data_IF_434847350374
#
_entry.id   IF_434847350374
#
_cell.length_a   1.000
_cell.length_b   1.000
_cell.length_c   1.000
_cell.angle_alpha   90.00
_cell.angle_beta   90.00
_cell.angle_gamma   90.00
#
_symmetry.space_group_name_H-M   'P 1'
#
loop_
_entity.id
_entity.type
_entity.pdbx_description
1 polymer ?
#
# COMPACT_ATOMS: atom_id res chain seq x y z
N UNK A 1 10.41 17.21 19.59
CA UNK A 1 10.38 16.53 17.82
C UNK A 1 8.71 16.27 18.44
N UNK A 2 7.66 16.47 18.19
CA UNK A 2 6.50 15.75 18.21
C UNK A 2 6.77 14.55 17.26
N UNK A 3 6.49 13.30 17.96
CA UNK A 3 6.51 11.71 17.37
C UNK A 3 5.04 11.38 16.85
N UNK A 4 5.19 11.67 15.40
CA UNK A 4 4.09 11.80 14.19
C UNK A 4 3.70 10.47 14.59
N UNK A 5 2.62 10.11 15.34
CA UNK A 5 1.61 8.66 15.53
C UNK A 5 1.06 8.76 14.10
N UNK A 6 1.71 8.33 13.18
CA UNK A 6 1.20 7.79 12.01
C UNK A 6 0.09 6.49 11.91
N UNK A 7 -1.22 6.40 11.73
CA UNK A 7 -2.41 5.66 11.90
C UNK A 7 -2.03 4.20 11.19
N UNK A 8 -1.08 4.24 10.06
CA UNK A 8 -0.45 3.21 9.25
C UNK A 8 0.55 3.26 9.02
N UNK A 9 1.16 2.21 8.29
CA UNK A 9 3.06 2.42 7.57
C UNK A 9 2.89 2.97 6.15
N UNK A 10 1.82 1.95 5.54
CA UNK A 10 1.35 2.05 4.33
C UNK A 10 -0.13 2.51 3.79
N UNK A 11 -0.13 3.25 2.55
CA UNK A 11 -1.62 3.71 2.33
C UNK A 11 -1.74 3.56 1.08
N UNK A 12 -2.66 2.79 0.82
CA UNK A 12 -2.23 2.43 -1.01
C UNK A 12 -3.86 3.83 -1.58
N UNK A 13 -3.55 4.91 -2.05
CA UNK A 13 -4.97 5.71 -2.64
C UNK A 13 -5.26 5.45 -3.67
N UNK A 14 -6.83 5.46 -3.68
CA UNK A 14 -8.21 4.98 -4.94
C UNK A 14 -7.60 6.52 -5.54
N UNK A 15 -8.55 6.65 -6.61
CA UNK A 15 -9.01 7.85 -7.49
C UNK A 15 -10.54 8.74 -6.62
N UNK A 16 -10.80 7.92 -5.67
CA UNK A 16 -12.00 8.83 -4.75
C UNK A 16 -11.29 10.00 -3.86
N UNK A 17 -10.57 9.55 -2.96
CA UNK A 17 -10.02 10.50 -2.28
C UNK A 17 -9.18 11.44 -2.86
N UNK A 18 -8.23 11.22 -3.35
CA UNK A 18 -8.24 12.05 -4.67
C UNK A 18 -8.86 13.01 -5.26
N UNK A 19 -9.79 13.04 -6.03
CA UNK A 19 -10.84 13.47 -6.28
C UNK A 19 -11.32 14.40 -5.53
N UNK A 20 -11.98 14.29 -4.36
CA UNK A 20 -12.64 14.79 -3.38
C UNK A 20 -11.71 15.54 -2.51
N UNK A 21 -10.42 15.34 -2.61
CA UNK A 21 -9.59 16.51 -1.96
C UNK A 21 -9.20 16.16 -0.48
N UNK A 22 -9.43 15.09 -0.81
CA UNK A 22 -9.94 14.89 0.89
C UNK A 22 -8.09 14.99 1.83
N UNK A 23 -8.58 15.09 3.26
CA UNK A 23 -7.33 15.42 3.89
C UNK A 23 -6.56 14.36 4.37
N UNK A 24 -5.56 13.93 3.88
CA UNK A 24 -4.89 12.39 3.53
C UNK A 24 -3.72 12.33 4.59
N UNK A 25 -2.60 14.10 4.59
CA UNK A 25 -1.64 14.13 5.76
C UNK A 25 -1.74 13.47 7.07
N UNK A 26 -1.01 13.09 7.39
CA UNK A 26 -0.28 12.29 9.03
C UNK A 26 -1.00 11.16 8.64
N UNK A 27 -1.49 10.46 8.03
CA UNK A 27 -2.47 9.29 8.28
C UNK A 27 -1.14 7.99 7.86
N UNK A 28 -0.70 8.41 7.06
CA UNK A 28 0.67 7.04 7.34
C UNK A 28 2.01 7.83 6.93
N UNK A 29 3.09 7.18 6.77
CA UNK A 29 4.24 7.62 6.38
C UNK A 29 4.63 7.35 4.91
N UNK A 30 3.92 6.37 3.70
CA UNK A 30 3.73 5.83 3.10
C UNK A 30 2.39 6.14 1.91
N UNK A 31 2.75 6.68 1.11
CA UNK A 31 1.41 6.69 0.59
C UNK A 31 1.04 6.38 -0.98
N UNK A 32 1.32 5.53 -1.76
CA UNK A 32 1.53 4.46 -2.82
C UNK A 32 -0.21 4.64 -3.55
N UNK A 33 0.25 4.69 -4.82
CA UNK A 33 -0.82 4.64 -5.81
C UNK A 33 -0.44 3.99 -6.70
N UNK A 34 -1.51 3.53 -8.03
CA UNK A 34 -1.12 2.85 -9.37
C UNK A 34 -1.25 4.35 -10.91
N UNK A 35 -0.07 3.70 -11.86
CA UNK A 35 -0.29 4.59 -12.89
C UNK A 35 -1.94 4.75 -13.53
N UNK A 36 -2.60 3.99 -13.57
CA UNK A 36 -3.91 3.90 -13.58
C UNK A 36 -4.58 4.83 -12.97
N UNK A 37 -5.05 5.04 -11.81
CA UNK A 37 -5.31 6.29 -10.95
C UNK A 37 -4.76 7.34 -11.29
N UNK A 38 -3.98 7.37 -11.58
CA UNK A 38 -3.27 8.80 -12.19
C UNK A 38 -3.86 9.25 -13.36
N UNK A 39 -3.92 8.45 -14.38
CA UNK A 39 -4.47 8.40 -15.40
C UNK A 39 -6.18 8.95 -15.50
N UNK A 40 -6.99 8.37 -14.38
CA UNK A 40 -8.19 8.70 -14.39
C UNK A 40 -8.51 10.00 -13.90
N UNK A 41 -7.25 10.44 -12.63
CA UNK A 41 -7.31 11.77 -12.58
C UNK A 41 -7.10 13.17 -13.44
N UNK A 42 -8.10 13.17 -14.21
CA UNK A 42 -8.61 14.02 -15.57
C UNK A 42 -8.54 15.55 -14.64
N UNK A 43 -8.81 16.10 -13.39
CA UNK A 43 -8.96 17.33 -13.06
C UNK A 43 -7.72 17.64 -12.39
N UNK A 44 -7.15 18.85 -12.91
CA UNK A 44 -5.73 19.74 -12.49
C UNK A 44 -5.85 20.10 -10.65
N UNK A 45 -6.89 20.08 -10.36
CA UNK A 45 -7.16 20.20 -8.70
C UNK A 45 -6.52 18.98 -7.84
N UNK A 46 -7.01 17.70 -8.37
CA UNK A 46 -6.92 16.35 -8.04
C UNK A 46 -5.21 15.96 -7.91
N UNK A 47 -4.70 16.63 -8.94
CA UNK A 47 -2.90 15.87 -9.34
C UNK A 47 -2.47 16.77 -8.29
N UNK A 48 -2.54 18.34 -8.41
CA UNK A 48 -1.80 19.49 -7.81
C UNK A 48 -2.39 18.80 -6.24
N UNK A 49 -3.44 18.31 -5.73
CA UNK A 49 -3.41 17.73 -4.56
C UNK A 49 -2.64 16.58 -4.14
N UNK A 50 -2.74 15.67 -5.18
CA UNK A 50 -1.53 14.19 -5.07
C UNK A 50 -0.05 14.82 -5.15
N UNK A 51 0.76 15.54 -5.81
CA UNK A 51 2.01 16.44 -5.99
C UNK A 51 2.30 17.04 -4.14
N UNK A 52 1.16 17.95 -3.49
CA UNK A 52 1.43 18.61 -2.24
C UNK A 52 1.18 17.63 -1.51
N UNK A 53 1.01 16.13 -1.39
CA UNK A 53 0.96 15.24 -0.86
C UNK A 53 2.57 14.81 -0.30
N UNK A 54 3.51 14.71 -1.46
CA UNK A 54 4.73 14.61 -1.74
C UNK A 54 5.40 15.97 -1.40
N UNK A 55 4.96 17.06 -1.71
CA UNK A 55 5.74 18.27 -1.02
C UNK A 55 6.31 18.25 0.37
N UNK A 56 5.05 17.04 1.54
CA UNK A 56 4.83 17.29 2.43
C UNK A 56 6.31 16.51 3.10
N UNK A 57 7.24 17.71 4.09
CA UNK A 57 8.32 17.01 4.78
C UNK A 57 7.98 15.98 5.44
N UNK A 58 8.83 14.98 5.27
CA UNK A 58 8.50 13.10 5.92
C UNK A 58 7.13 12.40 5.82
N UNK A 59 6.47 12.76 4.33
CA UNK A 59 5.44 12.10 3.74
C UNK A 59 6.44 11.43 2.72
N UNK A 60 6.56 10.01 2.12
CA UNK A 60 6.92 9.05 1.13
C UNK A 60 5.61 9.43 0.33
N UNK A 61 5.66 9.75 -0.52
CA UNK A 61 4.65 9.38 -2.03
C UNK A 61 5.17 8.30 -3.19
N UNK A 62 5.13 7.43 -3.59
CA UNK A 62 5.13 6.14 -4.56
C UNK A 62 4.12 6.33 -5.65
N UNK A 63 4.67 6.49 -7.10
CA UNK A 63 3.90 4.97 -7.89
C UNK A 63 4.16 4.40 -8.53
N UNK A 64 3.86 3.38 -8.15
CA UNK A 64 4.12 1.56 -8.50
C UNK A 64 3.54 0.84 -8.94
N UNK A 65 3.74 0.27 -9.56
CA UNK A 65 2.81 -1.45 -10.72
C UNK A 65 3.02 -2.26 -9.65
N UNK A 66 1.57 -2.92 -9.30
CA UNK A 66 1.68 -4.18 -8.47
C UNK A 66 2.67 -5.37 -9.50
N UNK A 67 3.33 -6.32 -8.09
CA UNK A 67 3.60 -7.71 -8.58
C UNK A 67 2.43 -8.35 -9.54
N UNK A 68 3.13 -8.94 -10.55
CA UNK A 68 2.29 -10.21 -11.63
C UNK A 68 1.74 -11.47 -10.86
N UNK A 69 2.37 -11.51 -10.22
CA UNK A 69 1.44 -12.28 -9.06
C UNK A 69 0.33 -12.02 -8.18
N UNK A 70 0.40 -10.81 -7.55
CA UNK A 70 -0.23 -10.31 -7.03
C UNK A 70 -1.69 -10.11 -8.06
N UNK A 71 -1.41 -9.65 -8.95
CA UNK A 71 -2.62 -8.72 -9.91
C UNK A 71 -2.99 -10.13 -10.95
N UNK A 72 -2.43 -11.54 -10.93
CA UNK A 72 -3.39 -12.83 -11.64
C UNK A 72 -4.02 -13.48 -10.04
N UNK A 73 -3.80 -12.89 -8.79
CA UNK A 73 -4.27 -13.55 -7.68
C UNK A 73 -5.61 -12.72 -7.43
N UNK A 74 -5.50 -11.79 -7.34
CA UNK A 74 -6.66 -10.72 -7.05
C UNK A 74 -7.67 -10.87 -8.55
N UNK A 75 -7.29 -11.03 -9.73
CA UNK A 75 -7.87 -11.21 -10.82
C UNK A 75 -9.02 -12.70 -10.53
N UNK A 76 -8.10 -13.60 -10.39
CA UNK A 76 -9.04 -15.06 -9.61
C UNK A 76 -10.06 -14.73 -9.13
N UNK A 77 -9.61 -14.09 -7.88
CA UNK A 77 -9.99 -14.23 -6.68
C UNK A 77 -11.57 -13.47 -7.49
N UNK A 78 -11.41 -12.42 -8.17
CA UNK A 78 -12.81 -11.59 -8.49
C UNK A 78 -13.41 -12.06 -9.18
N UNK A 79 -12.89 -12.84 -10.01
CA UNK A 79 -13.31 -14.03 -10.72
C UNK A 79 -14.72 -14.96 -10.10
N UNK A 80 -13.83 -15.39 -8.97
CA UNK A 80 -14.62 -16.38 -8.08
C UNK A 80 -15.65 -15.80 -7.19
N UNK A 81 -15.33 -14.71 -6.88
CA UNK A 81 -16.90 -13.89 -6.09
C UNK A 81 -17.53 -13.02 -7.17
N UNK A 82 -16.80 -13.19 -8.17
CA UNK A 82 -18.15 -12.39 -9.45
C UNK A 82 -18.08 -11.11 -9.43
N UNK A 83 -17.33 -10.45 -9.06
CA UNK A 83 -16.62 -8.90 -8.82
C UNK A 83 -16.22 -8.60 -10.07
N UNK A 84 -15.18 -9.43 -11.02
CA UNK A 84 -14.30 -9.14 -11.99
C UNK A 84 -14.81 -8.11 -13.40
N UNK A 85 -16.42 -8.42 -13.23
CA UNK A 85 -17.38 -7.85 -14.64
C UNK A 85 -17.12 -6.22 -14.01
N UNK A 86 -17.67 -5.62 -12.74
CA UNK A 86 -17.46 -4.58 -12.61
C UNK A 86 -16.39 -3.74 -12.05
N UNK A 87 -16.03 -4.67 -11.59
CA UNK A 87 -14.08 -3.71 -11.52
C UNK A 87 -13.58 -3.30 -13.15
N UNK A 88 -12.97 -2.06 -12.42
CA UNK A 88 -12.26 -1.24 -13.74
C UNK A 88 -10.97 -1.96 -13.75
N UNK A 89 -10.02 -1.09 -14.38
CA UNK A 89 -8.57 -2.06 -14.56
C UNK A 89 -8.11 -1.48 -13.15
N UNK A 90 -8.56 -0.11 -13.14
CA UNK A 90 -7.61 1.06 -11.75
C UNK A 90 -8.14 0.15 -10.83
N UNK A 91 -9.32 -0.28 -10.22
CA UNK A 91 -9.40 -0.97 -9.38
C UNK A 91 -8.84 -2.54 -8.58
N UNK A 92 -9.03 -2.90 -10.02
CA UNK A 92 -7.77 -4.59 -10.31
C UNK A 92 -6.15 -4.03 -9.75
N UNK A 93 -6.02 -3.10 -10.15
CA UNK A 93 -4.38 -2.48 -10.09
C UNK A 93 -4.31 -2.31 -8.29
N UNK A 94 -5.56 -1.51 -8.08
CA UNK A 94 -4.89 -0.99 -6.07
C UNK A 94 -5.22 -2.03 -5.72
N UNK A 95 -6.27 -3.10 -5.98
CA UNK A 95 -6.11 -4.35 -5.08
C UNK A 95 -5.06 -5.08 -5.11
N UNK A 96 -4.66 -5.08 -6.31
CA UNK A 96 -3.08 -6.01 -6.41
C UNK A 96 -2.04 -5.66 -5.87
N UNK A 97 -1.62 -3.99 -5.53
CA UNK A 97 -0.76 -3.06 -5.36
C UNK A 97 -1.15 -3.68 -3.29
N UNK A 98 -2.32 -3.33 -3.37
CA UNK A 98 -2.25 -3.28 -1.59
C UNK A 98 -2.00 -5.26 -1.22
N UNK A 99 -2.23 -6.08 -2.37
CA UNK A 99 -2.35 -7.52 -1.63
C UNK A 99 -0.80 -7.97 -2.27
N UNK A 100 -0.07 -7.05 -3.03
CA UNK A 100 1.44 -6.96 -3.22
C UNK A 100 2.11 -6.66 -1.49
N UNK A 101 2.03 -5.56 -0.86
CA UNK A 101 2.04 -4.81 0.36
C UNK A 101 1.78 -5.73 1.47
N UNK A 102 0.74 -6.15 1.78
CA UNK A 102 0.28 -7.48 2.33
C UNK A 102 1.20 -8.51 2.36
N UNK A 103 1.47 -9.25 1.00
CA UNK A 103 2.31 -11.08 1.37
C UNK A 103 3.79 -10.44 1.20
N UNK A 104 4.34 -9.18 1.09
CA UNK A 104 5.71 -8.74 1.65
C UNK A 104 5.80 -8.47 3.06
N UNK A 105 5.28 -7.85 3.51
CA UNK A 105 4.89 -7.53 4.82
C UNK A 105 4.50 -8.71 6.05
N UNK A 106 4.18 -9.61 4.94
CA UNK A 106 3.34 -10.74 6.06
C UNK A 106 5.12 -11.95 5.98
N UNK A 107 5.84 -12.03 4.91
CA UNK A 107 6.83 -12.66 4.92
C UNK A 107 8.21 -11.93 5.55
N UNK A 108 8.24 -10.36 5.83
CA UNK A 108 8.97 -10.03 6.23
C UNK A 108 9.18 -10.19 7.87
N UNK A 109 7.69 -10.20 8.11
CA UNK A 109 7.16 -10.60 9.54
C UNK A 109 7.31 -12.12 10.40
N UNK A 110 7.24 -13.25 9.22
CA UNK A 110 7.92 -14.35 9.23
C UNK A 110 9.15 -14.83 9.44
N UNK A 111 9.96 -14.31 8.63
CA UNK A 111 11.59 -14.09 8.92
C UNK A 111 12.01 -13.74 9.87
N UNK A 112 11.49 -12.31 10.60
CA UNK A 112 11.76 -11.53 11.47
C UNK A 112 11.29 -12.58 12.87
N UNK A 113 10.23 -13.39 13.14
CA UNK A 113 9.96 -14.36 14.22
C UNK A 113 10.64 -15.56 13.90
N UNK A 114 11.28 -15.53 12.43
CA UNK A 114 12.34 -17.08 12.66
C UNK A 114 13.24 -16.64 13.20
N UNK A 115 13.93 -15.85 12.95
CA UNK A 115 15.26 -15.15 13.62
C UNK A 115 15.13 -14.88 14.92
N UNK A 116 13.95 -14.06 15.44
CA UNK A 116 13.86 -14.04 16.85
C UNK A 116 13.78 -15.40 18.10
N UNK A 117 13.24 -16.48 17.11
CA UNK A 117 13.40 -17.59 17.93
C UNK A 117 14.65 -18.69 17.91
N UNK A 118 15.44 -18.37 17.39
CA UNK A 118 17.04 -18.73 17.25
C UNK A 118 18.15 -18.19 17.98
N UNK A 119 17.50 -16.81 18.25
CA UNK A 119 18.59 -15.80 19.25
C UNK A 119 18.14 -16.37 20.85
N UNK A 120 17.05 -16.84 20.58
CA UNK A 120 16.30 -17.36 22.08
C UNK A 120 16.88 -18.52 22.75
N UNK A 121 17.23 -19.45 21.94
CA UNK A 121 16.95 -21.05 21.94
C UNK A 121 18.86 -21.25 22.22
N UNK A 122 19.66 -20.02 22.49
CA UNK A 122 21.07 -20.27 22.54
C UNK A 122 21.89 -20.30 24.14
N UNK A 123 20.78 -20.16 24.83
CA UNK A 123 20.67 -19.49 26.16
C UNK A 123 21.16 -20.82 27.40
N UNK A 124 20.62 -22.24 27.36
CA UNK A 124 20.33 -22.93 28.22
C UNK A 124 21.76 -24.25 27.71
N UNK A 125 22.50 -23.95 27.62
CA UNK A 125 23.61 -24.97 27.41
C UNK A 125 24.94 -24.87 27.94
N UNK A 126 24.62 -24.91 29.12
CA UNK A 126 26.35 -24.57 29.98
C UNK A 126 26.37 -24.17 31.30
N UNK A 127 25.36 -24.90 31.94
CA UNK A 127 25.01 -24.46 33.26
C UNK A 127 25.67 -26.57 34.10
#
# INVERSE_FOLDING_TARGET
MAESSHRCKNLVLDSGPLLSLSPLRGLAEAYLTVPQVLDELKDKRAREHFERLGLSAGVRVEVRNPDAASLAHVIQFAKKTGDYSVLSHADICVLALTHSLHVREKAALEEAKTKASLIHGGHELLA
#
